data_IF_627357390093
#
_entry.id   IF_627357390093
#
_cell.length_a   1.000
_cell.length_b   1.000
_cell.length_c   1.000
_cell.angle_alpha   90.00
_cell.angle_beta   90.00
_cell.angle_gamma   90.00
#
_symmetry.space_group_name_H-M   'P 1'
#
loop_
_entity.id
_entity.type
_entity.pdbx_description
1 polymer ?
#
# COMPACT_ATOMS: atom_id res chain seq x y z
N UNK A 1 40.72 34.11 -11.84
CA UNK A 1 39.12 34.37 -12.81
C UNK A 1 38.40 31.87 -12.21
N UNK A 2 37.75 32.29 -11.92
CA UNK A 2 36.64 30.76 -11.51
C UNK A 2 35.84 31.00 -13.02
N UNK A 3 36.36 29.69 -13.70
CA UNK A 3 35.69 29.39 -15.23
C UNK A 3 34.01 29.68 -14.92
N UNK A 4 33.89 30.40 -15.96
CA UNK A 4 31.90 30.37 -16.73
C UNK A 4 30.86 29.19 -16.55
N UNK A 5 31.88 28.20 -16.21
CA UNK A 5 30.90 26.77 -16.59
C UNK A 5 30.41 26.26 -15.14
N UNK A 6 31.17 26.30 -14.31
CA UNK A 6 30.69 26.39 -12.45
C UNK A 6 29.49 27.24 -12.13
N UNK A 7 29.47 28.06 -12.48
CA UNK A 7 27.92 28.96 -12.48
C UNK A 7 27.22 28.69 -12.67
N UNK A 8 26.34 27.96 -13.89
CA UNK A 8 25.91 27.76 -14.75
C UNK A 8 24.67 26.30 -14.16
N UNK A 9 25.52 25.19 -13.21
CA UNK A 9 25.71 24.24 -12.65
C UNK A 9 25.37 24.31 -11.32
N UNK A 10 25.85 25.61 -10.52
CA UNK A 10 25.14 26.30 -9.19
C UNK A 10 23.93 27.13 -9.54
N UNK A 11 23.44 27.48 -10.46
CA UNK A 11 22.62 28.67 -11.02
C UNK A 11 21.27 27.72 -11.18
N UNK A 12 21.12 26.40 -11.00
CA UNK A 12 19.86 25.66 -11.29
C UNK A 12 19.92 24.90 -9.36
N UNK A 13 20.67 24.81 -8.41
CA UNK A 13 20.28 24.94 -7.48
C UNK A 13 20.25 25.54 -5.92
N UNK A 14 19.52 26.79 -6.65
CA UNK A 14 19.00 27.49 -5.46
C UNK A 14 18.01 28.14 -5.68
N UNK A 15 16.90 27.41 -6.77
CA UNK A 15 15.69 28.02 -6.73
C UNK A 15 15.35 27.05 -4.99
N UNK A 16 15.15 28.01 -4.27
CA UNK A 16 14.09 28.10 -3.04
C UNK A 16 12.66 28.21 -3.73
N UNK A 17 12.30 26.75 -4.41
CA UNK A 17 10.75 26.61 -5.17
C UNK A 17 9.85 26.37 -3.77
N UNK A 18 9.23 26.89 -3.66
CA UNK A 18 8.38 26.54 -2.93
C UNK A 18 7.58 25.08 -2.88
N UNK A 19 7.35 24.75 -1.91
CA UNK A 19 6.23 22.99 -1.92
C UNK A 19 5.31 23.93 -2.28
N UNK A 20 4.62 22.54 -3.71
CA UNK A 20 3.64 22.74 -4.19
C UNK A 20 2.29 22.58 -3.19
N UNK A 21 1.76 23.42 -2.29
CA UNK A 21 0.36 22.75 -1.17
C UNK A 21 -0.52 22.19 -2.48
N UNK A 22 -0.62 22.76 -3.67
CA UNK A 22 -1.84 21.48 -4.44
C UNK A 22 -1.13 20.53 -5.39
N UNK A 23 -0.38 19.62 -4.31
CA UNK A 23 0.72 18.96 -5.47
C UNK A 23 -0.42 17.26 -5.56
N UNK A 24 -1.04 16.89 -4.85
CA UNK A 24 -1.84 15.65 -5.55
C UNK A 24 -3.56 16.44 -6.30
N UNK A 25 -4.10 15.10 -6.79
CA UNK A 25 -5.60 15.84 -7.02
C UNK A 25 -6.29 15.81 -6.54
N UNK A 26 -7.00 16.75 -6.32
CA UNK A 26 -8.16 16.99 -5.24
C UNK A 26 -9.23 16.19 -5.06
N UNK A 27 -9.38 15.21 -6.04
CA UNK A 27 -10.56 14.16 -5.92
C UNK A 27 -9.80 13.05 -7.08
N UNK A 28 -9.83 11.59 -6.79
CA UNK A 28 -9.56 11.14 -7.50
C UNK A 28 -10.62 10.60 -9.14
N UNK A 29 -11.90 10.96 -8.13
CA UNK A 29 -12.90 11.20 -9.48
C UNK A 29 -12.90 11.86 -10.72
N UNK A 30 -13.09 11.36 -11.60
CA UNK A 30 -12.96 12.16 -13.24
C UNK A 30 -14.82 12.55 -13.64
N UNK A 31 -15.05 13.67 -13.76
CA UNK A 31 -15.80 14.46 -13.67
C UNK A 31 -16.55 14.33 -14.94
N UNK A 32 -17.03 13.27 -15.54
CA UNK A 32 -17.69 13.26 -16.58
C UNK A 32 -19.42 14.40 -16.96
N UNK A 33 -19.72 15.03 -17.97
CA UNK A 33 -20.42 15.85 -17.72
C UNK A 33 -21.98 15.05 -17.98
N UNK A 34 -21.98 13.71 -17.55
CA UNK A 34 -23.26 12.64 -17.75
C UNK A 34 -23.19 12.26 -16.37
N UNK A 35 -22.60 12.16 -15.41
CA UNK A 35 -22.52 11.39 -14.75
C UNK A 35 -23.82 11.32 -13.79
N UNK A 36 -25.24 10.20 -13.45
CA UNK A 36 -26.33 10.05 -13.03
C UNK A 36 -25.53 10.18 -11.07
N UNK A 37 -26.75 10.68 -10.54
CA UNK A 37 -26.90 10.25 -9.01
C UNK A 37 -26.76 9.24 -8.96
N UNK A 38 -26.19 8.62 -8.13
CA UNK A 38 -26.20 6.69 -7.73
C UNK A 38 -25.98 6.13 -8.49
N UNK A 39 -24.05 6.12 -8.87
CA UNK A 39 -23.64 4.98 -9.93
C UNK A 39 -22.63 3.78 -8.74
N UNK A 40 -23.34 2.90 -9.17
CA UNK A 40 -22.01 1.83 -8.12
C UNK A 40 -20.46 2.02 -8.06
N UNK A 41 -20.43 2.43 -9.35
CA UNK A 41 -19.09 2.73 -9.64
C UNK A 41 -19.02 3.94 -10.01
N UNK A 42 -17.40 3.92 -10.06
CA UNK A 42 -17.18 5.48 -10.46
C UNK A 42 -16.03 5.13 -11.36
N UNK A 43 -15.75 6.28 -13.14
CA UNK A 43 -14.41 6.44 -13.24
C UNK A 43 -13.19 7.05 -12.36
N UNK A 44 -12.33 6.79 -12.08
CA UNK A 44 -11.04 7.50 -11.48
C UNK A 44 -9.78 7.31 -11.99
N UNK A 45 -9.01 7.69 -11.30
CA UNK A 45 -7.54 7.96 -11.69
C UNK A 45 -6.53 7.65 -10.36
N UNK A 46 -5.82 6.80 -10.36
CA UNK A 46 -4.86 6.36 -8.86
C UNK A 46 -4.42 7.91 -8.75
N UNK A 47 -3.88 8.88 -9.97
CA UNK A 47 -2.78 10.20 -9.11
C UNK A 47 -2.37 10.72 -10.72
N UNK A 48 -3.29 11.48 -11.21
CA UNK A 48 -3.35 11.69 -12.49
C UNK A 48 -2.32 13.26 -12.22
N UNK A 49 -1.94 13.50 -11.54
CA UNK A 49 -1.00 14.89 -10.87
C UNK A 49 0.72 13.78 -11.29
N UNK A 50 1.23 12.80 -11.11
CA UNK A 50 2.38 11.97 -11.72
C UNK A 50 2.50 12.41 -13.12
N UNK A 51 1.35 12.30 -14.26
CA UNK A 51 1.66 12.40 -15.58
C UNK A 51 2.83 14.21 -15.37
N UNK A 52 3.94 13.57 -16.52
CA UNK A 52 5.08 14.52 -16.52
C UNK A 52 5.24 14.46 -17.84
N UNK A 53 5.84 15.36 -18.66
CA UNK A 53 6.64 15.58 -19.99
C UNK A 53 7.61 14.93 -20.35
N UNK A 54 8.61 14.72 -21.36
CA UNK A 54 9.14 13.94 -21.91
C UNK A 54 10.72 14.29 -21.44
N UNK A 55 11.35 15.92 -21.13
CA UNK A 55 12.16 16.04 -20.28
C UNK A 55 12.05 15.79 -19.28
N UNK A 56 11.60 15.79 -17.99
CA UNK A 56 10.90 15.35 -17.31
C UNK A 56 11.47 13.52 -16.47
N UNK A 57 10.74 13.07 -17.66
CA UNK A 57 10.83 11.52 -17.44
C UNK A 57 12.38 11.37 -17.98
N UNK A 58 12.91 12.07 -18.52
CA UNK A 58 14.61 11.91 -19.12
C UNK A 58 15.33 11.97 -18.17
N UNK A 59 15.12 13.32 -16.89
CA UNK A 59 15.96 12.97 -15.91
C UNK A 59 15.77 12.71 -14.80
N UNK A 60 14.41 12.18 -14.23
CA UNK A 60 13.56 11.69 -13.10
C UNK A 60 12.63 10.12 -13.15
N UNK A 61 13.18 9.65 -14.81
CA UNK A 61 12.70 8.53 -14.88
C UNK A 61 11.52 8.26 -15.70
N UNK A 62 11.15 7.18 -16.22
CA UNK A 62 9.85 7.15 -16.95
C UNK A 62 8.49 7.10 -15.89
N UNK A 63 9.31 5.94 -14.75
CA UNK A 63 8.05 4.92 -13.64
C UNK A 63 6.71 4.73 -14.04
N UNK A 64 5.86 4.33 -13.20
CA UNK A 64 4.55 3.88 -13.64
C UNK A 64 3.55 5.43 -13.67
N UNK A 65 3.85 6.53 -13.97
CA UNK A 65 3.14 7.48 -14.46
C UNK A 65 2.08 7.48 -15.47
N UNK A 66 2.31 6.43 -16.32
CA UNK A 66 1.29 6.44 -17.49
C UNK A 66 -0.02 5.47 -16.85
N UNK A 67 0.60 4.76 -15.78
CA UNK A 67 -0.46 3.48 -15.15
C UNK A 67 -1.31 4.05 -13.98
N UNK A 68 -0.47 5.28 -13.24
CA UNK A 68 -1.04 6.33 -12.64
C UNK A 68 -2.13 7.09 -12.69
N UNK A 69 -2.44 7.36 -13.84
CA UNK A 69 -2.85 8.44 -14.88
C UNK A 69 -4.10 7.80 -15.66
N UNK A 70 -3.86 6.06 -15.69
CA UNK A 70 -4.90 5.58 -16.40
C UNK A 70 -6.66 5.39 -15.83
N UNK A 71 -7.84 6.19 -16.56
CA UNK A 71 -8.70 5.73 -15.86
C UNK A 71 -9.58 4.29 -15.88
N UNK A 72 -9.86 4.02 -14.33
CA UNK A 72 -10.46 2.99 -14.37
C UNK A 72 -11.53 3.32 -14.03
N UNK A 73 -12.73 1.76 -13.77
CA UNK A 73 -14.00 1.78 -13.12
C UNK A 73 -13.63 0.93 -11.60
N UNK A 74 -13.71 1.84 -10.57
CA UNK A 74 -13.91 1.33 -9.42
C UNK A 74 -15.15 1.34 -8.34
N UNK A 75 -15.82 0.42 -7.51
CA UNK A 75 -16.83 0.66 -7.03
C UNK A 75 -16.95 1.65 -5.52
N UNK A 76 -17.89 2.67 -5.62
CA UNK A 76 -18.06 3.57 -4.62
C UNK A 76 -18.03 2.93 -3.34
N UNK A 77 -17.10 3.31 -2.25
CA UNK A 77 -17.29 2.58 -0.74
C UNK A 77 -18.58 3.19 -0.20
N UNK A 78 -18.77 2.43 0.26
CA UNK A 78 -20.40 2.76 0.93
C UNK A 78 -19.66 1.44 2.84
N UNK A 79 -19.21 1.94 3.96
CA UNK A 79 -19.10 1.36 5.01
C UNK A 79 -20.40 0.22 5.27
N UNK A 80 -21.26 0.79 5.02
CA UNK A 80 -22.81 -0.21 5.22
C UNK A 80 -22.67 -1.44 4.12
N UNK A 81 -22.12 -1.84 3.18
CA UNK A 81 -22.21 -2.39 2.01
C UNK A 81 -20.59 -2.97 1.71
N UNK A 82 -19.53 -2.39 1.92
CA UNK A 82 -18.21 -2.62 1.30
C UNK A 82 -18.23 -4.16 2.28
N UNK A 83 -18.62 -4.62 3.03
CA UNK A 83 -18.08 -6.00 3.61
C UNK A 83 -20.12 -6.26 4.27
N UNK A 84 -19.87 -7.83 4.13
CA UNK A 84 -20.71 -8.55 4.83
C UNK A 84 -21.13 -7.60 6.12
N UNK A 85 -22.80 -7.59 6.98
CA UNK A 85 -22.90 -6.69 7.95
C UNK A 85 -22.17 -5.57 8.44
N UNK A 86 -21.62 -4.55 6.53
CA UNK A 86 -20.90 -3.35 6.97
C UNK A 86 -20.02 -3.07 8.17
N UNK A 87 -19.24 -2.51 8.26
CA UNK A 87 -17.79 -1.52 8.44
C UNK A 87 -18.41 -0.40 9.71
N UNK A 88 -17.51 -0.70 10.60
CA UNK A 88 -17.08 0.59 11.09
C UNK A 88 -15.90 1.27 11.97
N UNK A 89 -15.58 2.22 11.99
CA UNK A 89 -14.30 3.26 11.88
C UNK A 89 -14.03 2.51 13.40
N UNK A 90 -12.88 2.24 13.35
CA UNK A 90 -11.51 1.83 14.21
C UNK A 90 -10.57 2.82 14.20
N UNK A 91 -9.12 2.08 14.34
CA UNK A 91 -8.23 2.97 14.78
C UNK A 91 -7.44 3.97 13.36
N UNK A 92 -7.36 4.83 13.48
CA UNK A 92 -6.29 5.86 12.57
C UNK A 92 -4.83 4.94 12.47
N UNK A 93 -4.29 4.07 11.48
CA UNK A 93 -2.88 4.26 11.07
C UNK A 93 -2.48 4.76 10.18
N UNK A 94 -1.47 4.14 9.34
CA UNK A 94 -0.46 4.92 8.60
C UNK A 94 0.74 5.85 8.91
N UNK A 95 2.12 4.89 8.79
CA UNK A 95 3.24 5.82 9.11
C UNK A 95 3.72 6.66 8.30
N UNK A 96 5.01 6.76 7.96
CA UNK A 96 5.64 8.40 7.33
C UNK A 96 4.99 8.53 6.08
N UNK A 97 3.87 7.69 5.61
CA UNK A 97 4.08 7.69 4.17
C UNK A 97 2.53 7.64 3.52
N UNK A 98 1.47 6.22 4.46
CA UNK A 98 -0.20 6.59 4.12
C UNK A 98 -0.94 6.77 5.06
N UNK A 99 -1.94 7.24 4.49
CA UNK A 99 -3.11 7.50 5.17
C UNK A 99 -4.01 5.98 5.36
N UNK A 100 -4.00 5.56 6.50
CA UNK A 100 -4.77 4.11 6.60
C UNK A 100 -5.12 4.06 7.85
N UNK A 101 -6.37 3.43 8.21
CA UNK A 101 -7.33 3.42 9.04
C UNK A 101 -7.83 1.81 9.27
N UNK A 102 -7.75 1.21 10.35
CA UNK A 102 -8.60 0.16 10.57
C UNK A 102 -10.27 0.29 11.15
N UNK A 103 -10.81 -0.75 10.17
CA UNK A 103 -12.36 -0.46 9.74
C UNK A 103 -12.56 -2.29 10.81
N UNK A 104 -13.62 -2.10 11.36
CA UNK A 104 -14.17 -3.70 11.89
C UNK A 104 -15.38 -3.70 11.22
N UNK A 105 -15.53 -5.02 11.23
CA UNK A 105 -16.03 -5.85 10.61
C UNK A 105 -17.87 -6.12 11.44
N UNK A 106 -18.73 -6.43 11.07
CA UNK A 106 -19.83 -6.89 12.31
C UNK A 106 -19.19 -8.48 12.86
N UNK A 107 -18.74 -9.32 11.83
CA UNK A 107 -18.26 -10.58 12.34
C UNK A 107 -17.01 -10.42 13.34
N UNK A 108 -16.36 -9.50 13.59
CA UNK A 108 -14.98 -9.11 14.63
C UNK A 108 -13.95 -9.09 13.36
N UNK A 109 -14.44 -9.29 12.41
CA UNK A 109 -12.60 -9.10 11.92
C UNK A 109 -12.51 -7.82 11.42
N UNK A 110 -11.14 -7.52 11.16
CA UNK A 110 -10.65 -6.59 10.94
C UNK A 110 -10.81 -6.16 9.74
N UNK A 111 -10.43 -4.98 8.85
CA UNK A 111 -9.87 -4.58 7.72
C UNK A 111 -8.82 -3.14 7.66
N UNK A 112 -8.20 -2.88 6.66
CA UNK A 112 -7.49 -2.20 6.10
C UNK A 112 -8.02 -1.02 5.44
N UNK A 113 -8.41 0.07 5.79
CA UNK A 113 -8.71 1.20 4.69
C UNK A 113 -7.54 2.01 4.50
N UNK A 114 -6.65 1.67 3.05
CA UNK A 114 -5.30 2.75 3.02
C UNK A 114 -5.83 3.44 1.64
N UNK A 115 -5.60 4.52 1.87
CA UNK A 115 -5.14 5.12 0.11
C UNK A 115 -3.96 4.83 -0.83
N UNK A 116 -4.55 4.73 -1.61
CA UNK A 116 -3.55 4.18 -2.90
C UNK A 116 -2.37 5.23 -3.32
N UNK A 117 -3.18 6.77 -3.49
CA UNK A 117 -2.20 7.54 -3.17
C UNK A 117 -1.20 7.85 -1.78
N UNK A 118 -0.22 8.21 -2.11
CA UNK A 118 0.79 8.29 -0.88
C UNK A 118 1.57 9.67 -0.16
N UNK A 119 1.51 10.14 0.66
CA UNK A 119 1.74 11.50 1.20
C UNK A 119 3.11 11.23 2.07
N UNK A 120 4.78 11.16 1.35
CA UNK A 120 5.91 11.06 2.21
C UNK A 120 6.33 12.04 2.83
N UNK A 121 5.27 13.14 2.87
CA UNK A 121 5.39 14.09 3.95
C UNK A 121 6.27 14.06 5.09
N UNK A 122 5.93 12.83 5.81
CA UNK A 122 6.29 12.84 7.59
C UNK A 122 7.86 12.25 7.13
N UNK A 123 8.61 11.66 6.22
CA UNK A 123 9.45 11.03 5.79
C UNK A 123 10.54 11.92 6.07
N UNK A 124 10.15 13.02 5.53
CA UNK A 124 11.38 14.09 5.18
C UNK A 124 11.70 14.83 6.81
N UNK A 125 12.87 14.88 7.07
CA UNK A 125 13.02 15.97 8.29
C UNK A 125 12.54 17.38 7.83
N UNK A 126 12.09 18.14 9.23
CA UNK A 126 11.48 19.07 8.93
C UNK A 126 11.61 20.37 8.21
N UNK A 127 13.31 20.66 8.23
CA UNK A 127 13.72 21.48 7.63
C UNK A 127 13.62 21.58 5.74
N UNK A 128 13.38 19.84 5.25
CA UNK A 128 13.08 19.27 3.84
C UNK A 128 11.33 19.91 3.46
N UNK A 129 11.06 19.74 4.41
CA UNK A 129 8.98 19.21 4.38
C UNK A 129 8.38 20.57 4.04
N UNK A 130 9.27 21.87 3.82
CA UNK A 130 8.40 23.41 3.12
C UNK A 130 9.40 23.61 1.85
N UNK A 131 9.84 22.49 1.81
CA UNK A 131 11.58 23.12 0.29
C UNK A 131 10.50 21.90 -1.05
N UNK A 132 11.08 22.18 -2.33
CA UNK A 132 10.97 21.44 -3.40
C UNK A 132 11.81 19.81 -3.39
N UNK A 133 12.03 19.93 -2.64
CA UNK A 133 12.65 18.27 -1.78
C UNK A 133 11.46 17.66 -1.79
N UNK A 134 10.60 18.26 -0.93
CA UNK A 134 9.15 17.15 -0.57
C UNK A 134 8.19 17.41 -2.16
N UNK A 135 7.82 17.67 -2.70
CA UNK A 135 7.70 17.56 -4.44
C UNK A 135 8.17 16.44 -5.15
N UNK A 136 9.68 16.48 -5.00
CA UNK A 136 10.86 15.67 -5.57
C UNK A 136 10.15 13.97 -5.08
N UNK A 137 10.14 13.57 -3.17
CA UNK A 137 10.10 12.73 -2.96
C UNK A 137 8.28 12.39 -3.21
N UNK A 138 7.63 13.03 -3.30
CA UNK A 138 6.11 12.86 -3.91
C UNK A 138 6.31 12.49 -4.97
N UNK A 139 7.14 12.91 -6.23
CA UNK A 139 7.03 12.80 -7.39
C UNK A 139 7.32 11.43 -7.47
N UNK A 140 8.24 11.01 -6.31
CA UNK A 140 8.71 9.31 -6.47
C UNK A 140 7.93 8.38 -5.94
N UNK A 141 6.98 8.52 -5.42
CA UNK A 141 5.69 7.49 -5.52
C UNK A 141 5.66 7.30 -6.75
N UNK A 142 5.55 7.61 -8.00
CA UNK A 142 5.14 7.35 -9.55
C UNK A 142 6.49 6.45 -9.53
N UNK A 143 7.05 5.74 -8.88
CA UNK A 143 7.98 4.71 -9.30
C UNK A 143 7.43 3.31 -8.88
N UNK A 144 6.57 3.36 -8.16
CA UNK A 144 6.18 2.21 -7.67
C UNK A 144 4.48 2.16 -8.35
N UNK A 145 3.67 1.22 -8.60
CA UNK A 145 2.70 0.90 -9.48
C UNK A 145 1.86 0.69 -8.56
N UNK A 146 1.18 1.46 -8.89
CA UNK A 146 -0.36 1.61 -7.88
C UNK A 146 -1.22 0.46 -8.13
N UNK A 147 -1.00 -0.35 -8.84
CA UNK A 147 -2.23 -1.58 -8.52
C UNK A 147 -1.57 -2.81 -8.08
N UNK A 148 -0.14 -2.73 -7.71
CA UNK A 148 0.54 -3.83 -7.28
C UNK A 148 0.03 -4.67 -6.66
N UNK A 149 -1.04 -4.30 -5.92
CA UNK A 149 -1.40 -5.35 -4.51
C UNK A 149 -2.62 -6.02 -4.98
N UNK A 150 -2.97 -5.52 -6.02
CA UNK A 150 -4.58 -5.74 -6.64
C UNK A 150 -3.51 -7.46 -7.32
N UNK A 151 -3.08 -7.48 -8.20
CA UNK A 151 -1.68 -7.84 -9.19
C UNK A 151 -1.19 -9.29 -7.88
N UNK A 152 -0.68 -9.06 -7.22
CA UNK A 152 0.13 -9.98 -5.90
C UNK A 152 -1.05 -10.88 -5.42
N UNK A 153 -2.15 -11.16 -5.08
CA UNK A 153 -3.19 -11.69 -4.40
C UNK A 153 -2.96 -12.94 -5.52
N UNK A 154 -3.67 -13.14 -6.85
CA UNK A 154 -3.92 -14.02 -7.39
C UNK A 154 -2.37 -14.86 -8.20
N UNK A 155 -1.60 -13.92 -7.52
CA UNK A 155 -0.23 -14.75 -8.05
C UNK A 155 0.13 -15.47 -6.82
N UNK A 156 -0.42 -14.92 -5.46
CA UNK A 156 -0.11 -15.99 -4.24
C UNK A 156 -1.09 -17.04 -4.39
N UNK A 157 -1.97 -16.60 -4.67
CA UNK A 157 -3.42 -18.00 -4.64
C UNK A 157 -2.20 -18.94 -5.85
N UNK A 158 -1.95 -18.89 -6.73
CA UNK A 158 -1.61 -19.50 -7.93
C UNK A 158 -0.21 -20.37 -7.35
N UNK A 159 0.85 -19.66 -6.25
CA UNK A 159 1.85 -20.29 -5.72
C UNK A 159 1.49 -20.83 -4.37
N UNK A 160 0.38 -21.03 -4.17
CA UNK A 160 -0.18 -21.86 -2.85
C UNK A 160 -0.23 -21.09 -1.51
N UNK A 161 0.36 -19.84 -1.59
CA UNK A 161 0.72 -19.02 -0.47
C UNK A 161 -0.92 -18.56 0.40
N UNK A 162 -0.85 -18.31 1.60
CA UNK A 162 -2.06 -17.65 2.60
C UNK A 162 -1.84 -16.11 1.97
N UNK A 163 -3.44 -15.28 1.47
CA UNK A 163 -3.00 -14.09 1.15
C UNK A 163 -4.36 -12.60 1.52
N UNK A 164 -4.16 -12.32 1.74
CA UNK A 164 -5.24 -11.05 1.65
C UNK A 164 -6.21 -10.97 0.05
N UNK A 165 -7.63 -10.40 -0.14
CA UNK A 165 -8.05 -10.02 -1.17
C UNK A 165 -7.76 -9.01 -0.99
N UNK A 166 -7.43 -7.64 -1.36
CA UNK A 166 -7.58 -6.53 -1.41
C UNK A 166 -8.59 -6.04 -2.21
N UNK A 167 -9.31 -4.92 -2.58
CA UNK A 167 -10.14 -4.97 -3.24
C UNK A 167 -10.49 -2.99 -3.31
N UNK A 168 -9.99 -2.38 -4.60
CA UNK A 168 -9.97 -1.14 -4.77
C UNK A 168 -11.69 -0.26 -4.67
N UNK A 169 -11.30 0.85 -3.68
CA UNK A 169 -12.49 1.35 -4.06
C UNK A 169 -12.60 3.08 -3.87
N UNK A 170 -13.84 3.49 -4.34
CA UNK A 170 -13.64 5.30 -4.50
C UNK A 170 -14.19 6.16 -3.28
N UNK A 171 -13.47 6.41 -2.28
CA UNK A 171 -14.35 7.26 -1.32
C UNK A 171 -15.32 8.43 -1.81
N UNK A 172 -16.14 9.09 -1.33
CA UNK A 172 -17.22 10.12 -1.48
C UNK A 172 -16.88 11.12 -1.41
N UNK A 173 -16.15 12.31 -1.80
CA UNK A 173 -16.29 13.47 -1.09
C UNK A 173 -16.98 14.06 -0.25
N UNK A 174 -18.35 13.51 -0.15
CA UNK A 174 -19.25 13.92 1.01
C UNK A 174 -19.42 12.75 1.69
N UNK A 175 -18.39 11.90 2.41
CA UNK A 175 -18.41 10.71 2.92
C UNK A 175 -18.32 10.96 4.72
N UNK A 176 -19.19 10.19 4.99
CA UNK A 176 -19.05 10.34 6.39
C UNK A 176 -19.51 9.28 7.59
N UNK A 177 -19.64 7.96 6.80
CA UNK A 177 -19.67 7.16 7.74
C UNK A 177 -18.63 6.39 8.11
N UNK A 178 -17.47 6.68 8.18
CA UNK A 178 -16.13 6.49 8.46
C UNK A 178 -15.63 7.63 10.08
N UNK A 179 -16.47 8.19 10.70
CA UNK A 179 -16.52 9.45 11.53
C UNK A 179 -15.99 10.75 11.23
N UNK A 180 -14.85 10.97 12.06
CA UNK A 180 -14.65 12.16 11.77
C UNK A 180 -13.33 11.65 10.80
N UNK A 181 -12.50 11.06 10.89
CA UNK A 181 -11.20 10.36 10.08
C UNK A 181 -11.65 10.25 8.54
N UNK A 182 -13.33 10.53 8.18
CA UNK A 182 -13.48 10.54 6.71
C UNK A 182 -13.11 11.59 6.12
N UNK A 183 -12.58 12.99 6.31
CA UNK A 183 -12.46 14.16 5.63
C UNK A 183 -10.95 13.31 5.29
N UNK A 184 -10.31 12.22 5.91
CA UNK A 184 -8.78 11.63 5.47
C UNK A 184 -8.94 11.06 3.98
N UNK A 185 -9.90 10.30 3.89
CA UNK A 185 -10.60 9.73 2.97
C UNK A 185 -11.36 10.20 1.71
N UNK A 186 -12.40 10.94 1.76
CA UNK A 186 -13.06 11.82 1.07
C UNK A 186 -12.19 12.06 -0.45
N UNK A 187 -12.82 11.83 -1.67
CA UNK A 187 -12.17 12.05 -2.91
C UNK A 187 -11.23 10.96 -3.03
N UNK A 188 -10.94 10.64 -2.08
CA UNK A 188 -9.38 9.56 -2.61
C UNK A 188 -10.07 7.83 -3.36
N UNK A 189 -9.05 6.93 -3.87
CA UNK A 189 -8.95 6.17 -4.38
C UNK A 189 -7.78 5.17 -3.26
N UNK A 190 -8.66 4.39 -3.00
CA UNK A 190 -8.51 3.53 -1.69
C UNK A 190 -8.69 1.78 -1.54
N UNK A 191 -7.58 1.19 -1.14
CA UNK A 191 -8.13 -0.15 -0.68
C UNK A 191 -8.57 -0.82 0.30
N UNK A 192 -9.21 -1.82 0.49
CA UNK A 192 -9.65 -2.41 1.72
C UNK A 192 -9.46 -4.11 1.43
N UNK A 193 -8.51 -4.11 2.95
CA UNK A 193 -8.09 -5.58 2.72
C UNK A 193 -8.25 -5.70 4.01
N UNK A 194 -8.30 -7.65 4.52
CA UNK A 194 -8.12 -8.27 5.74
C UNK A 194 -6.75 -7.80 6.43
N UNK A 195 -7.16 -7.85 7.52
CA UNK A 195 -6.11 -7.66 8.39
C UNK A 195 -6.14 -9.24 9.34
N UNK A 196 -5.37 -10.12 8.84
CA UNK A 196 -5.01 -11.27 9.69
C UNK A 196 -4.00 -11.97 10.92
N UNK A 197 -4.63 -10.82 11.69
CA UNK A 197 -3.69 -10.25 12.78
C UNK A 197 -4.31 -11.31 14.22
N UNK A 198 -5.40 -11.80 14.39
CA UNK A 198 -5.44 -12.55 15.06
C UNK A 198 -6.70 -13.52 14.99
N UNK A 199 -7.44 -14.51 15.67
CA UNK A 199 -8.09 -15.55 15.50
C UNK A 199 -9.62 -15.54 14.76
N UNK A 200 -9.84 -14.10 15.12
CA UNK A 200 -11.16 -13.69 14.80
C UNK A 200 -11.31 -13.62 13.39
N UNK A 201 -10.44 -13.03 12.78
CA UNK A 201 -9.45 -12.95 11.35
C UNK A 201 -9.71 -14.01 10.82
N UNK A 202 -9.34 -15.13 11.12
CA UNK A 202 -9.79 -16.49 10.63
C UNK A 202 -10.91 -16.87 9.34
N UNK A 203 -10.35 -17.61 8.26
CA UNK A 203 -11.48 -17.70 7.50
C UNK A 203 -11.35 -19.09 6.87
N UNK A 204 -12.23 -19.40 5.99
CA UNK A 204 -12.55 -21.35 5.60
C UNK A 204 -10.79 -21.10 4.82
N UNK A 205 -10.52 -20.63 4.10
CA UNK A 205 -8.82 -20.91 3.61
C UNK A 205 -7.61 -21.35 4.42
N UNK A 206 -7.86 -20.71 5.66
CA UNK A 206 -6.95 -21.12 7.08
C UNK A 206 -7.31 -22.63 7.12
N UNK A 207 -7.99 -23.23 6.74
CA UNK A 207 -8.46 -24.95 7.37
C UNK A 207 -8.68 -24.73 8.32
N UNK A 208 -7.92 -25.70 9.29
CA UNK A 208 -7.35 -25.92 11.24
C UNK A 208 -6.89 -25.57 11.99
N UNK A 209 -6.87 -24.19 10.41
CA UNK A 209 -5.61 -23.06 12.29
C UNK A 209 -6.82 -22.68 13.16
N UNK A 210 -6.01 -22.81 14.12
CA UNK A 210 -6.77 -22.14 15.70
C UNK A 210 -6.40 -20.63 16.22
N UNK A 211 -5.27 -20.01 15.81
CA UNK A 211 -4.68 -18.81 15.73
C UNK A 211 -4.11 -18.37 15.07
N UNK A 212 -3.83 -16.51 15.21
CA UNK A 212 -3.00 -15.83 14.10
C UNK A 212 -2.11 -15.11 14.98
N UNK A 213 -0.53 -15.39 14.89
CA UNK A 213 0.23 -15.02 15.71
C UNK A 213 0.99 -14.03 14.70
N UNK A 214 2.12 -13.34 15.89
CA UNK A 214 3.21 -12.30 15.27
C UNK A 214 4.45 -13.17 15.52
N UNK A 215 5.11 -12.48 14.57
CA UNK A 215 6.76 -13.18 14.40
C UNK A 215 7.52 -12.91 15.92
N UNK A 216 6.73 -11.95 17.08
CA UNK A 216 7.97 -12.39 18.21
C UNK A 216 7.41 -12.95 19.29
N UNK A 217 6.25 -13.65 18.94
CA UNK A 217 5.37 -14.84 19.89
C UNK A 217 5.32 -16.27 19.17
N UNK A 218 6.16 -15.79 17.91
CA UNK A 218 6.36 -17.40 17.36
C UNK A 218 7.69 -17.86 17.67
N UNK A 219 8.13 -16.79 17.68
CA UNK A 219 9.87 -16.84 17.80
C UNK A 219 9.83 -17.00 19.23
N UNK A 220 9.16 -16.03 20.52
CA UNK A 220 9.27 -16.95 21.87
C UNK A 220 8.71 -18.42 22.32
N UNK A 221 7.73 -18.88 21.55
CA UNK A 221 7.39 -20.17 21.62
C UNK A 221 8.54 -21.29 20.84
N UNK A 222 9.15 -21.01 20.01
CA UNK A 222 9.84 -21.82 19.44
C UNK A 222 11.31 -21.69 19.86
N UNK A 223 11.62 -20.59 20.34
CA UNK A 223 13.06 -20.73 21.77
C UNK A 223 12.63 -21.16 22.97
N UNK A 224 11.29 -21.30 23.49
CA UNK A 224 10.90 -21.97 24.50
C UNK A 224 10.80 -23.72 24.27
N UNK A 225 10.28 -23.65 23.56
CA UNK A 225 10.02 -25.32 23.26
C UNK A 225 9.90 -25.91 21.96
N UNK A 226 10.83 -26.73 21.88
CA UNK A 226 11.63 -27.43 19.95
C UNK A 226 10.35 -28.23 19.80
N UNK A 227 9.20 -28.24 20.51
CA UNK A 227 8.14 -28.80 20.08
C UNK A 227 6.86 -27.98 18.66
N UNK A 228 7.50 -26.47 18.96
CA UNK A 228 6.99 -25.58 18.13
C UNK A 228 8.18 -25.36 17.12
N UNK A 229 7.51 -25.39 15.96
CA UNK A 229 8.11 -25.51 14.18
C UNK A 229 7.04 -24.21 13.51
N UNK A 230 8.03 -23.78 12.48
CA UNK A 230 7.69 -22.76 11.72
C UNK A 230 7.68 -24.06 10.32
N UNK A 231 6.48 -24.10 9.78
CA UNK A 231 6.70 -24.66 8.46
C UNK A 231 7.69 -24.07 7.47
N UNK A 232 9.06 -24.57 7.33
CA UNK A 232 10.02 -24.36 6.80
C UNK A 232 9.58 -23.97 5.29
N UNK A 233 8.92 -25.05 4.43
CA UNK A 233 8.65 -24.88 3.06
C UNK A 233 8.08 -23.87 2.49
N UNK A 234 6.91 -23.70 3.27
CA UNK A 234 5.80 -22.20 2.67
C UNK A 234 6.42 -21.31 3.37
N UNK A 235 7.73 -21.14 4.16
CA UNK A 235 8.45 -19.93 4.44
C UNK A 235 8.85 -19.55 3.38
N UNK A 236 10.26 -20.66 2.81
CA UNK A 236 10.59 -20.64 1.46
C UNK A 236 10.32 -20.39 0.55
N UNK A 237 8.98 -21.20 -0.24
CA UNK A 237 7.98 -20.35 -1.12
C UNK A 237 7.37 -18.74 -0.47
N UNK A 238 7.05 -18.49 0.52
CA UNK A 238 6.71 -17.15 0.30
C UNK A 238 7.89 -16.21 -0.10
N UNK A 239 9.39 -16.58 0.87
CA UNK A 239 10.33 -15.66 0.48
C UNK A 239 10.55 -15.68 -0.90
N UNK A 240 10.66 -16.58 -1.83
CA UNK A 240 10.73 -17.13 -2.99
C UNK A 240 9.93 -16.59 -4.25
N UNK A 241 9.21 -16.72 -3.54
CA UNK A 241 7.76 -15.76 -3.86
C UNK A 241 7.79 -13.93 -3.60
N UNK A 242 8.39 -13.20 -2.80
CA UNK A 242 8.59 -12.12 -2.55
C UNK A 242 9.98 -11.74 -2.93
N UNK A 243 11.10 -12.53 -3.48
CA UNK A 243 11.93 -12.10 -4.63
C UNK A 243 11.71 -12.12 -5.94
N UNK A 244 10.70 -13.28 -6.49
CA UNK A 244 10.17 -12.92 -8.07
C UNK A 244 9.41 -11.67 -7.90
N UNK A 245 8.38 -11.01 -7.09
CA UNK A 245 7.88 -9.97 -7.06
C UNK A 245 8.65 -8.72 -7.25
N UNK A 246 9.53 -8.47 -7.11
CA UNK A 246 10.81 -7.79 -5.84
C UNK A 246 10.26 -6.58 -5.08
N UNK A 247 9.41 -7.90 -4.02
CA UNK A 247 9.25 -6.91 -2.50
C UNK A 247 10.87 -7.49 -1.56
N UNK A 248 11.53 -6.10 -1.51
CA UNK A 248 12.62 -5.94 -1.20
C UNK A 248 12.30 -5.32 0.67
N UNK A 249 11.38 -4.96 0.50
CA UNK A 249 10.94 -4.47 1.48
C UNK A 249 10.20 -5.48 2.92
N UNK A 250 10.46 -6.42 2.91
CA UNK A 250 9.63 -7.82 3.50
C UNK A 250 10.22 -7.57 4.94
N UNK A 251 9.92 -7.20 6.43
CA UNK A 251 10.63 -7.67 8.03
C UNK A 251 9.63 -8.41 8.09
N UNK A 252 10.40 -8.72 9.34
CA UNK A 252 9.26 -10.02 10.45
C UNK A 252 8.08 -9.33 11.02
N UNK A 253 8.08 -8.09 11.06
CA UNK A 253 6.77 -7.19 11.45
C UNK A 253 5.53 -7.15 10.12
N UNK A 254 5.86 -7.92 9.45
CA UNK A 254 5.26 -8.07 8.01
C UNK A 254 4.78 -9.31 7.45
N UNK A 255 4.87 -10.12 8.93
CA UNK A 255 4.34 -11.72 8.81
C UNK A 255 3.41 -11.36 9.91
N UNK A 256 2.07 -12.80 9.76
CA UNK A 256 0.98 -12.99 10.81
C UNK A 256 1.71 -14.31 10.50
N UNK A 257 1.39 -15.68 11.10
CA UNK A 257 1.81 -17.28 11.52
C UNK A 257 0.43 -17.79 11.73
N UNK A 258 -0.12 -18.36 11.30
CA UNK A 258 -1.74 -19.79 11.33
C UNK A 258 -0.98 -20.37 12.38
N UNK A 259 -1.22 -20.47 13.06
CA UNK A 259 -1.00 -21.90 14.47
C UNK A 259 -1.73 -23.17 14.03
N UNK A 260 -1.40 -24.38 14.34
CA UNK A 260 -1.81 -25.84 13.73
C UNK A 260 -1.50 -26.26 14.90
N UNK A 261 -2.23 -26.80 16.18
CA UNK A 261 -1.68 -27.32 16.61
C UNK A 261 -2.22 -29.01 16.24
N UNK A 262 -1.31 -29.94 16.83
CA UNK A 262 -1.13 -31.30 16.53
C UNK A 262 -1.25 -32.01 17.90
N UNK A 263 -2.54 -32.96 18.18
CA UNK A 263 -2.46 -33.12 19.46
C UNK A 263 -1.40 -34.08 20.12
N UNK A 264 -0.95 -34.67 18.93
CA UNK A 264 0.08 -35.69 19.20
C UNK A 264 1.32 -35.09 18.80
N UNK A 265 1.70 -34.16 18.40
CA UNK A 265 2.96 -33.76 17.68
C UNK A 265 3.34 -32.38 17.96
N UNK A 266 4.18 -31.56 17.06
CA UNK A 266 4.81 -30.36 17.15
C UNK A 266 3.63 -29.33 16.81
N UNK A 267 3.44 -27.79 17.32
CA UNK A 267 2.29 -27.19 17.03
C UNK A 267 3.21 -26.44 15.49
N UNK A 268 2.96 -26.61 14.37
CA UNK A 268 3.19 -26.22 13.36
C UNK A 268 2.55 -24.23 13.17
N UNK A 269 3.58 -23.40 12.98
CA UNK A 269 3.61 -22.27 12.37
C UNK A 269 3.37 -22.24 10.78
N UNK A 270 2.38 -21.81 10.06
CA UNK A 270 2.23 -21.69 8.79
C UNK A 270 2.28 -20.06 8.53
N UNK A 271 3.51 -19.99 7.48
CA UNK A 271 3.47 -17.60 6.95
C UNK A 271 2.43 -17.06 6.25
N UNK A 272 2.00 -16.32 6.43
CA UNK A 272 0.77 -15.17 6.47
C UNK A 272 1.69 -13.71 5.87
N UNK A 273 2.03 -14.20 4.39
CA UNK A 273 2.63 -12.10 4.51
C UNK A 273 1.54 -11.81 4.54
N UNK A 274 1.87 -10.10 5.66
CA UNK A 274 0.67 -8.93 5.53
C UNK A 274 0.95 -8.37 4.55
N UNK A 275 0.15 -7.75 3.37
CA UNK A 275 0.62 -7.05 2.23
C UNK A 275 1.34 -5.70 2.67
N UNK A 276 2.72 -6.01 1.99
CA UNK A 276 3.41 -4.58 1.86
C UNK A 276 3.11 -3.70 1.26
N UNK A 277 3.01 -2.75 1.19
CA UNK A 277 2.63 -1.43 -0.11
C UNK A 277 3.47 -1.04 -0.74
N UNK A 278 4.87 -1.70 -1.11
CA UNK A 278 5.67 -1.81 -2.18
C UNK A 278 6.02 -2.72 -2.91
N UNK A 279 5.58 -2.92 -4.01
CA UNK A 279 5.66 -4.08 -4.62
C UNK A 279 5.47 -3.55 -6.25
N UNK A 280 6.61 -4.29 -6.89
CA UNK A 280 6.82 -3.59 -8.45
C UNK A 280 7.27 -2.14 -8.51
N UNK A 281 8.73 -2.03 -8.25
CA UNK A 281 9.30 -0.93 -8.16
C UNK A 281 9.86 -0.49 -9.72
N UNK A 282 9.61 0.35 -9.99
CA UNK A 282 10.38 1.07 -11.36
C UNK A 282 11.53 1.63 -11.69
N UNK A 283 12.66 1.28 -11.23
CA UNK A 283 13.79 2.11 -11.02
C UNK A 283 14.76 1.86 -12.35
N UNK A 284 14.05 2.65 -13.52
CA UNK A 284 14.90 3.11 -14.84
C UNK A 284 15.21 4.52 -14.38
N UNK A 285 16.86 4.82 -13.32
CA UNK A 285 17.18 6.12 -13.43
C UNK A 285 17.80 6.11 -14.52
N UNK A 286 18.16 6.94 -15.20
CA UNK A 286 19.44 6.67 -16.31
C UNK A 286 20.83 6.27 -15.85
N UNK A 287 21.35 5.17 -16.41
CA UNK A 287 22.41 4.67 -16.56
C UNK A 287 22.98 5.80 -17.55
N UNK A 288 24.10 6.52 -17.19
CA UNK A 288 24.88 7.31 -18.17
C UNK A 288 25.84 6.13 -18.49
N UNK A 289 25.85 5.52 -19.88
CA UNK A 289 26.36 5.06 -20.53
C UNK A 289 27.74 5.79 -20.57
N UNK A 290 28.99 5.35 -19.92
CA UNK A 290 30.28 5.60 -20.25
C UNK A 290 30.14 6.77 -19.26
N UNK A 291 31.39 6.91 -17.78
CA UNK A 291 32.20 7.03 -17.08
C UNK A 291 32.80 5.59 -17.15
#
# INVERSE_FOLDING_TARGET
MPSRSSALLLLLACSMGCVRENFFQPDARLVTTSSPAATDSVLVTAGRHYQRGPVHNLLLGKHYRPVWATPVWVPVFDPATAVPGGLKPGKLGGGFQSTSMTVLGSDGREYALRSIDKDPYKTLPKIFRKTFALNLVRDATSAANPYGSFVVAPLAEAAGLLHTTPRPFYVRSDENGLGEESELFRGKLVLLEEKFEDRASLTPAFGKATDLLESDDVLRDRFADPSHRVDQIAFARARLFDLWIGDWDRHEGQWSWAVYPDANGPTIYRPVPRTATRRFFGSRMVSFPGL
#
